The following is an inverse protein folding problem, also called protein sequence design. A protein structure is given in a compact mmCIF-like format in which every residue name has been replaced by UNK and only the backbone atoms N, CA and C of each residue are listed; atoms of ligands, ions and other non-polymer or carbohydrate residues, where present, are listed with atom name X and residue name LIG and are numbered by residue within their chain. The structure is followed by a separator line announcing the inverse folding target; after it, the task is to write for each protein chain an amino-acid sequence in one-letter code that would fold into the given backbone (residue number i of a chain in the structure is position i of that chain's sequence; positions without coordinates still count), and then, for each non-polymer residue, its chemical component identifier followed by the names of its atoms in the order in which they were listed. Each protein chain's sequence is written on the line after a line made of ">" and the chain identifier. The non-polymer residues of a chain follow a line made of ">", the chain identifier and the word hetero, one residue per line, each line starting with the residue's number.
data_IF_278744870559
#
_entry.id   IF_278744870559
#
_cell.length_a   1.000
_cell.length_b   1.000
_cell.length_c   1.000
_cell.angle_alpha   90.00
_cell.angle_beta   90.00
_cell.angle_gamma   90.00
#
_symmetry.space_group_name_H-M   'P 1'
#
loop_
_entity.id
_entity.type
_entity.pdbx_description
1 polymer ?
#
# COMPACT_ATOMS: atom_id res chain seq x y z
N UNK A 1 2.32 -1.03 25.34
CA UNK A 1 0.87 -1.50 24.62
C UNK A 1 0.08 -0.66 24.33
N UNK A 2 0.79 0.00 22.93
CA UNK A 2 -0.24 0.99 22.64
C UNK A 2 -1.33 0.80 21.32
N UNK A 3 -1.29 -0.08 20.81
CA UNK A 3 -2.19 -1.08 20.04
C UNK A 3 -3.45 -1.92 20.33
N UNK A 4 -3.40 -2.93 22.03
CA UNK A 4 -4.46 -3.35 22.23
C UNK A 4 -4.51 -4.95 21.48
N UNK A 5 -3.43 -5.49 20.61
CA UNK A 5 -3.44 -6.05 19.31
C UNK A 5 -4.31 -5.99 18.13
N UNK A 6 -5.13 -4.98 18.23
CA UNK A 6 -5.27 -4.37 16.92
C UNK A 6 -4.08 -3.90 16.14
N UNK A 7 -4.13 -4.49 14.84
CA UNK A 7 -2.74 -4.34 13.54
C UNK A 7 -3.47 -3.13 12.82
N UNK A 8 -4.68 -3.24 12.51
CA UNK A 8 -5.01 -1.47 11.77
C UNK A 8 -4.95 -0.47 12.69
N UNK A 9 -5.07 -0.39 14.15
CA UNK A 9 -4.66 1.06 14.73
C UNK A 9 -3.11 1.53 14.54
N UNK A 10 -2.43 0.96 13.86
CA UNK A 10 -0.60 0.92 13.31
C UNK A 10 -0.58 1.16 11.94
N UNK A 11 -1.48 0.64 11.32
CA UNK A 11 -1.20 0.31 10.16
C UNK A 11 -0.81 2.00 8.96
N UNK A 12 -1.19 2.89 9.56
CA UNK A 12 -0.80 4.44 9.49
C UNK A 12 0.63 4.65 10.01
N UNK A 13 0.93 4.27 10.52
CA UNK A 13 2.73 4.35 11.49
C UNK A 13 3.44 4.64 9.93
N UNK A 14 3.94 3.83 8.76
CA UNK A 14 4.62 4.09 7.79
C UNK A 14 4.99 5.25 7.05
N UNK A 15 3.44 6.33 7.37
CA UNK A 15 3.34 7.44 6.39
C UNK A 15 3.76 8.61 7.54
N UNK A 16 3.83 8.03 8.55
CA UNK A 16 4.38 9.10 9.86
C UNK A 16 5.66 9.05 9.77
N UNK A 17 6.32 7.77 9.98
CA UNK A 17 7.67 7.98 10.25
C UNK A 17 8.28 8.49 8.93
N UNK A 18 7.75 7.93 7.52
CA UNK A 18 8.88 8.59 6.45
C UNK A 18 9.39 9.87 6.76
N UNK A 19 9.05 10.81 7.27
CA UNK A 19 9.33 12.03 7.10
C UNK A 19 10.12 12.32 7.94
N UNK A 20 10.74 10.90 9.02
CA UNK A 20 11.83 11.31 10.47
C UNK A 20 12.75 11.06 9.26
N UNK A 21 13.99 11.74 9.96
CA UNK A 21 15.24 11.77 9.48
C UNK A 21 16.28 10.52 9.55
N UNK A 22 15.66 9.62 10.15
CA UNK A 22 16.11 8.23 10.14
C UNK A 22 15.16 7.40 9.00
N UNK A 23 14.02 7.65 9.02
CA UNK A 23 13.67 6.29 8.02
C UNK A 23 13.02 7.26 6.48
N UNK A 24 14.04 8.34 6.56
CA UNK A 24 13.47 8.70 5.13
C UNK A 24 14.36 7.88 3.95
N UNK A 25 14.52 7.00 4.22
CA UNK A 25 15.00 5.98 2.98
C UNK A 25 13.47 5.07 2.99
N UNK A 26 12.65 5.18 3.64
CA UNK A 26 11.20 4.54 3.37
C UNK A 26 10.81 5.28 2.05
N UNK A 27 10.63 6.44 2.43
CA UNK A 27 9.73 7.36 1.44
C UNK A 27 9.59 6.61 0.19
N UNK A 28 10.60 6.35 -1.03
CA UNK A 28 10.33 5.80 -1.92
C UNK A 28 9.51 3.86 -2.00
N UNK A 29 9.55 3.70 -0.55
CA UNK A 29 8.80 2.59 -0.79
C UNK A 29 7.22 2.19 -0.49
N UNK A 30 6.56 3.38 -0.77
CA UNK A 30 5.31 3.30 -0.74
C UNK A 30 4.54 3.37 -1.92
N UNK A 31 5.67 3.69 -2.95
CA UNK A 31 4.79 3.14 -4.57
C UNK A 31 5.69 3.37 -5.61
N UNK A 32 5.33 3.26 -6.61
CA UNK A 32 6.32 2.55 -7.91
C UNK A 32 5.87 3.81 -8.98
N UNK A 33 7.27 4.50 -9.42
CA UNK A 33 7.35 5.21 -10.60
C UNK A 33 7.29 4.45 -11.87
N UNK A 34 6.14 4.62 -12.89
CA UNK A 34 6.09 3.74 -14.26
C UNK A 34 6.45 4.51 -15.15
N UNK A 35 7.00 4.60 -16.06
CA UNK A 35 7.09 5.22 -17.54
C UNK A 35 5.26 6.23 -18.17
N UNK A 36 5.98 7.61 -18.35
CA UNK A 36 4.27 8.08 -18.72
C UNK A 36 3.92 7.16 -20.29
N UNK A 37 2.37 6.68 -19.76
CA UNK A 37 1.56 6.45 -21.15
C UNK A 37 2.01 4.87 -21.44
N UNK A 38 2.68 4.37 -20.58
CA UNK A 38 3.30 2.63 -20.94
C UNK A 38 1.93 1.97 -20.34
N UNK A 39 1.41 2.20 -19.15
CA UNK A 39 0.18 1.69 -18.60
C UNK A 39 0.55 0.23 -18.48
N UNK A 40 2.20 -0.07 -17.98
CA UNK A 40 2.44 -1.40 -17.76
C UNK A 40 3.94 -1.05 -16.65
N UNK A 41 3.88 -1.97 -15.93
CA UNK A 41 4.69 -2.36 -14.57
C UNK A 41 5.73 -2.91 -14.93
N UNK A 42 7.29 -3.12 -15.09
CA UNK A 42 8.00 -4.12 -15.08
C UNK A 42 8.93 -3.59 -13.80
N UNK A 43 9.26 -4.76 -12.86
CA UNK A 43 9.88 -4.33 -11.94
C UNK A 43 11.67 -4.44 -11.92
N UNK A 44 12.38 -4.81 -12.83
CA UNK A 44 13.77 -4.63 -13.13
C UNK A 44 13.91 -3.20 -14.01
N UNK A 45 12.93 -2.70 -14.34
CA UNK A 45 12.98 -1.06 -14.97
C UNK A 45 12.61 0.03 -13.72
N UNK A 46 11.29 -0.33 -13.29
CA UNK A 46 10.57 0.44 -12.20
C UNK A 46 10.58 0.76 -10.85
N UNK A 47 10.97 -0.36 -10.17
CA UNK A 47 11.49 -0.82 -8.94
C UNK A 47 12.99 -0.24 -8.12
N UNK A 48 12.81 1.52 -8.54
CA UNK A 48 14.50 2.07 -8.01
C UNK A 48 13.15 3.20 -7.43
N UNK A 49 14.17 3.48 -6.57
CA UNK A 49 14.36 5.25 -5.93
C UNK A 49 14.58 6.20 -7.22
N UNK A 50 14.82 7.55 -6.94
CA UNK A 50 15.28 8.56 -7.78
C UNK A 50 17.07 8.40 -7.94
N UNK A 51 17.82 7.94 -7.02
CA UNK A 51 18.84 7.66 -7.49
C UNK A 51 19.15 6.62 -8.18
N UNK A 52 18.04 5.60 -8.42
CA UNK A 52 18.54 4.47 -9.54
C UNK A 52 18.99 3.05 -8.66
N UNK A 53 18.76 3.39 -6.95
CA UNK A 53 19.09 2.12 -5.70
C UNK A 53 17.96 1.60 -6.27
N UNK A 54 18.19 -0.30 -6.89
CA UNK A 54 17.10 -1.50 -6.97
C UNK A 54 16.45 -1.37 -5.69
N UNK A 55 15.23 -2.19 -6.29
CA UNK A 55 14.51 -2.73 -5.31
C UNK A 55 13.61 -1.51 -3.81
N UNK A 56 13.68 -0.26 -4.38
CA UNK A 56 13.35 0.72 -3.50
C UNK A 56 12.17 1.29 -3.84
N UNK A 57 11.22 0.45 -3.70
CA UNK A 57 9.43 0.61 -4.21
C UNK A 57 8.47 -0.19 -3.30
N UNK A 58 7.74 -0.12 -3.74
CA UNK A 58 6.35 -1.28 -2.62
C UNK A 58 6.58 -2.36 -3.04
N UNK A 59 7.07 -2.81 -4.24
CA UNK A 59 7.12 -3.96 -4.81
C UNK A 59 8.38 -4.64 -4.05
N UNK A 60 8.77 -4.19 -3.72
CA UNK A 60 10.75 -4.24 -3.35
C UNK A 60 10.51 -4.33 -2.00
N UNK A 61 10.04 -3.34 -1.12
CA UNK A 61 9.41 -3.36 0.86
C UNK A 61 8.81 -4.60 0.82
N UNK A 62 7.83 -5.02 0.33
CA UNK A 62 6.60 -5.99 0.02
C UNK A 62 7.36 -7.45 0.06
N UNK A 63 8.19 -7.68 -0.58
CA UNK A 63 9.30 -8.74 -0.87
C UNK A 63 10.37 -8.78 0.29
N UNK A 64 10.79 -7.80 0.47
CA UNK A 64 11.62 -7.71 2.03
C UNK A 64 10.92 -7.91 2.93
N UNK A 65 10.49 -7.05 3.53
CA UNK A 65 9.45 -7.38 4.81
C UNK A 65 9.18 -8.52 5.09
N UNK A 66 8.55 -9.65 3.84
CA UNK A 66 7.75 -10.71 3.96
C UNK A 66 8.98 -11.77 4.09
N UNK A 67 10.32 -11.72 3.40
CA UNK A 67 11.53 -12.52 3.77
C UNK A 67 11.91 -12.42 5.28
N UNK A 68 11.92 -10.95 5.74
CA UNK A 68 12.32 -10.73 7.27
C UNK A 68 11.09 -11.85 7.96
N UNK A 69 10.13 -11.38 8.17
CA UNK A 69 8.94 -11.88 8.77
C UNK A 69 8.86 -13.79 8.72
N UNK A 70 9.24 -14.43 7.54
CA UNK A 70 9.74 -15.98 7.60
C UNK A 70 10.25 -16.33 8.49
N UNK A 71 11.47 -15.82 8.93
CA UNK A 71 12.47 -16.37 9.82
C UNK A 71 11.88 -16.05 11.42
N UNK A 72 11.20 -15.37 11.77
CA UNK A 72 10.18 -15.12 12.56
C UNK A 72 10.07 -15.92 13.72
N UNK A 73 9.52 -17.70 13.21
CA UNK A 73 9.31 -18.67 14.12
C UNK A 73 10.36 -19.30 14.35
N UNK A 74 11.81 -19.62 13.14
CA UNK A 74 12.93 -20.17 13.87
C UNK A 74 13.63 -19.21 14.64
N UNK A 75 13.48 -17.78 14.90
CA UNK A 75 14.16 -17.32 15.78
C UNK A 75 15.62 -16.99 15.26
N UNK A 76 15.09 -15.56 15.00
CA UNK A 76 16.48 -14.97 13.58
C UNK A 76 17.79 -14.25 14.96
N UNK A 77 18.89 -14.98 14.71
CA UNK A 77 20.16 -14.56 15.37
C UNK A 77 20.54 -13.15 14.97
N UNK A 78 19.94 -12.83 14.01
CA UNK A 78 20.75 -11.36 13.44
C UNK A 78 19.70 -10.23 14.28
N UNK A 79 20.16 -9.65 15.25
CA UNK A 79 19.67 -8.43 16.13
C UNK A 79 19.29 -7.12 15.34
N UNK A 80 19.55 -7.62 13.79
CA UNK A 80 19.34 -6.33 13.03
C UNK A 80 17.90 -5.97 12.65
N UNK A 81 17.18 -6.78 12.51
CA UNK A 81 15.42 -6.66 12.26
C UNK A 81 14.48 -6.50 13.52
N UNK A 82 13.95 -5.13 13.36
CA UNK A 82 12.91 -5.05 14.35
C UNK A 82 11.39 -5.96 13.35
N UNK A 83 11.29 -6.86 14.12
CA UNK A 83 9.87 -7.44 13.35
C UNK A 83 8.45 -6.75 13.55
N UNK A 84 8.40 -6.18 14.92
CA UNK A 84 7.42 -5.09 14.61
C UNK A 84 7.16 -4.19 13.59
N UNK A 85 8.57 -3.61 13.11
CA UNK A 85 8.86 -2.71 11.93
C UNK A 85 7.95 -3.58 10.52
N UNK A 86 8.61 -4.41 10.69
CA UNK A 86 8.64 -5.44 9.40
C UNK A 86 7.05 -5.54 9.47
N UNK A 87 6.04 -6.17 10.27
CA UNK A 87 4.84 -6.36 10.44
C UNK A 87 4.24 -5.48 9.65
N UNK A 88 3.97 -4.07 10.41
CA UNK A 88 3.95 -2.94 10.64
C UNK A 88 3.87 -2.02 9.04
N UNK A 89 5.70 -2.35 8.25
CA UNK A 89 5.96 -1.88 6.88
C UNK A 89 4.78 -3.35 5.99
N UNK A 90 4.98 -3.89 5.80
CA UNK A 90 4.50 -5.18 5.39
C UNK A 90 2.65 -4.88 5.09
N UNK A 91 1.93 -4.58 6.56
CA UNK A 91 0.48 -4.42 6.33
C UNK A 91 0.30 -3.43 5.55
N UNK A 92 1.03 -2.21 5.72
CA UNK A 92 1.11 -1.01 5.07
C UNK A 92 1.25 -0.86 3.38
N UNK A 93 2.22 -1.37 2.97
CA UNK A 93 2.59 -1.91 2.17
C UNK A 93 2.00 -2.90 0.96
N UNK A 94 0.88 -3.27 1.33
CA UNK A 94 0.14 -4.33 0.81
C UNK A 94 -1.13 -3.54 0.13
N UNK A 95 -1.52 -2.25 1.83
CA UNK A 95 -2.20 -1.35 0.88
C UNK A 95 -1.76 -0.56 0.35
N UNK A 96 -0.53 0.05 0.07
CA UNK A 96 -0.44 0.51 -1.13
C UNK A 96 -0.06 0.67 -2.14
N UNK A 97 0.37 -0.86 -2.74
CA UNK A 97 0.63 -1.39 -3.86
C UNK A 97 -0.84 -1.61 -4.66
N UNK A 98 -2.14 -1.64 -3.58
CA UNK A 98 -3.31 -1.83 -4.17
C UNK A 98 -4.36 -0.63 -4.68
N UNK A 99 -3.29 0.72 -4.14
CA UNK A 99 -3.65 2.07 -4.80
C UNK A 99 -3.55 2.69 -5.61
N UNK A 100 -3.97 2.79 -6.85
CA UNK A 100 -4.08 2.46 -7.93
C UNK A 100 -3.04 3.96 -8.38
N UNK A 101 -2.99 4.71 -7.81
CA UNK A 101 -2.02 6.06 -7.87
C UNK A 101 -0.91 5.91 -7.46
N UNK A 102 -0.78 4.64 -6.43
CA UNK A 102 0.57 4.92 -5.85
C UNK A 102 1.73 3.72 -6.93
N UNK A 103 1.20 3.25 -8.16
CA UNK A 103 1.92 2.81 -8.95
C UNK A 103 1.04 3.21 -10.55
N UNK A 104 1.83 4.87 -10.80
CA UNK A 104 1.24 5.82 -11.32
C UNK A 104 2.43 6.11 -12.18
N UNK A 105 2.03 7.45 -12.76
CA UNK A 105 3.29 8.43 -13.85
C UNK A 105 4.51 8.68 -13.04
N UNK A 106 5.71 8.85 -13.33
CA UNK A 106 6.72 9.39 -12.72
C UNK A 106 6.48 11.54 -12.73
N UNK A 107 5.82 11.29 -14.09
CA UNK A 107 6.17 12.89 -14.23
C UNK A 107 4.88 13.69 -13.78
N UNK A 108 3.73 12.97 -13.26
CA UNK A 108 2.58 13.49 -12.31
C UNK A 108 2.94 13.17 -10.71
N UNK A 109 3.59 12.49 -10.36
CA UNK A 109 3.83 12.07 -9.33
C UNK A 109 2.78 10.83 -8.62
N UNK A 110 2.59 10.49 -9.37
CA UNK A 110 1.55 9.47 -9.18
C UNK A 110 -0.05 10.35 -9.17
N UNK A 111 0.21 11.64 -10.11
CA UNK A 111 -1.28 12.44 -9.65
C UNK A 111 -1.55 13.28 -8.95
N UNK A 112 -0.05 13.36 -8.28
CA UNK A 112 -0.20 14.68 -7.15
C UNK A 112 -0.08 15.57 -7.30
N UNK A 113 0.38 15.95 -8.48
CA UNK A 113 0.86 17.24 -9.11
C UNK A 113 -0.52 17.70 -10.13
N UNK A 114 -1.71 16.83 -10.68
CA UNK A 114 -2.22 16.86 -11.06
C UNK A 114 -3.46 17.43 -10.42
N UNK A 115 -4.25 18.65 -10.28
CA UNK A 115 -4.69 19.75 -9.49
C UNK A 115 -6.18 19.75 -9.98
N UNK A 116 -7.11 19.08 -8.75
CA UNK A 116 -8.59 19.28 -9.37
C UNK A 116 -9.75 19.88 -8.56
N UNK A 117 -11.05 19.45 -9.11
CA UNK A 117 -12.13 19.91 -7.85
C UNK A 117 -12.89 18.71 -6.94
N UNK A 118 -12.65 18.03 -5.88
CA UNK A 118 -13.47 17.15 -5.71
C UNK A 118 -14.96 17.89 -5.14
N UNK A 119 -16.14 17.99 -5.99
CA UNK A 119 -17.14 18.47 -5.45
C UNK A 119 -16.38 19.90 -5.11
N UNK A 120 -16.80 20.67 -3.75
CA UNK A 120 -16.61 22.10 -3.61
C UNK A 120 -15.53 22.43 -3.26
N UNK A 121 -14.25 21.25 -3.15
CA UNK A 121 -13.13 22.17 -2.36
C UNK A 121 -12.33 21.26 -3.62
N UNK A 122 -10.79 21.98 -3.71
CA UNK A 122 -9.37 21.72 -4.04
C UNK A 122 -8.96 20.90 -3.46
N UNK A 123 -8.62 19.54 -4.54
CA UNK A 123 -7.65 17.97 -4.55
C UNK A 123 -6.70 18.03 -5.36
N UNK A 124 -6.24 17.21 -4.93
CA UNK A 124 -5.20 16.76 -6.10
C UNK A 124 -5.63 14.88 -6.55
N UNK A 125 -5.61 14.59 -7.84
CA UNK A 125 -5.96 13.20 -8.46
C UNK A 125 -5.28 11.89 -7.41
N UNK A 126 -4.12 11.98 -6.56
CA UNK A 126 -3.22 11.08 -5.97
C UNK A 126 -4.51 11.44 -5.08
N UNK A 127 -4.54 12.16 -3.81
CA UNK A 127 -5.43 12.46 -2.83
C UNK A 127 -6.76 11.95 -2.99
N UNK A 128 -7.33 12.05 -4.15
CA UNK A 128 -9.28 11.37 -4.63
C UNK A 128 -8.91 9.97 -4.54
N UNK A 129 -7.77 9.30 -4.76
CA UNK A 129 -8.03 7.69 -4.98
C UNK A 129 -7.70 7.57 -3.50
N UNK A 130 -6.81 8.46 -2.73
CA UNK A 130 -6.19 7.81 -1.31
C UNK A 130 -7.86 7.91 -0.68
N UNK A 131 -8.31 8.80 -0.83
CA UNK A 131 -9.27 9.74 0.49
C UNK A 131 -10.88 10.01 0.21
N UNK A 132 -10.56 10.87 -0.83
CA UNK A 132 -11.77 11.80 -0.94
C UNK A 132 -12.72 10.66 -1.39
N UNK A 133 -12.72 9.92 -2.17
CA UNK A 133 -13.76 8.38 -2.00
C UNK A 133 -13.84 7.99 -1.77
N UNK A 134 -13.44 7.18 -1.01
CA UNK A 134 -13.44 6.47 0.43
C UNK A 134 -14.55 7.60 1.61
N UNK A 135 -14.22 8.86 2.01
CA UNK A 135 -14.55 9.77 2.68
C UNK A 135 -16.40 9.80 2.05
N UNK A 136 -16.10 10.25 0.90
CA UNK A 136 -17.52 10.78 0.00
C UNK A 136 -18.51 9.57 0.21
N UNK A 137 -18.01 7.98 0.53
CA UNK A 137 -18.82 6.83 0.09
C UNK A 137 -19.79 6.63 1.55
N UNK A 138 -18.55 6.95 2.25
CA UNK A 138 -18.55 6.74 4.27
C UNK A 138 -19.96 7.70 4.63
N UNK A 139 -19.54 9.23 3.82
CA UNK A 139 -20.36 10.08 4.41
C UNK A 139 -21.69 9.78 3.85
N UNK A 140 -22.17 9.78 2.38
CA UNK A 140 -23.33 9.00 1.38
C UNK A 140 -23.82 7.69 1.95
N UNK A 141 -23.37 6.61 2.43
CA UNK A 141 -23.86 5.55 2.49
C UNK A 141 -23.72 4.92 3.82
N UNK A 142 -23.00 5.21 4.55
CA UNK A 142 -22.42 4.51 6.02
C UNK A 142 -22.39 5.32 7.07
N UNK A 143 -22.75 6.85 7.05
CA UNK A 143 -22.93 8.07 8.19
C UNK A 143 -21.51 7.93 8.76
N UNK A 144 -20.69 8.00 8.12
CA UNK A 144 -19.85 8.26 8.64
C UNK A 144 -18.94 7.14 9.21
N UNK A 145 -19.49 5.64 9.33
CA UNK A 145 -19.01 4.74 9.53
C UNK A 145 -18.16 3.72 8.80
N UNK A 146 -17.05 3.56 9.22
CA UNK A 146 -15.98 2.74 8.86
C UNK A 146 -16.12 1.34 9.03
N UNK A 147 -16.54 0.65 9.72
CA UNK A 147 -17.13 -0.29 10.54
C UNK A 147 -18.34 -1.01 9.64
N UNK A 148 -18.87 -0.20 9.26
CA UNK A 148 -20.32 -0.64 8.04
C UNK A 148 -19.72 -0.67 6.70
N UNK A 149 -18.71 -0.38 6.18
CA UNK A 149 -18.33 0.37 4.79
C UNK A 149 -17.25 -1.51 5.26
N UNK A 150 -16.60 -1.71 5.95
CA UNK A 150 -15.71 -2.53 6.55
C UNK A 150 -16.57 -4.03 6.86
N UNK A 151 -17.86 -3.68 7.01
CA UNK A 151 -18.65 -5.28 6.65
C UNK A 151 -19.38 -5.47 5.59
N UNK A 152 -19.85 -4.50 4.94
CA UNK A 152 -20.31 -4.61 3.28
C UNK A 152 -19.10 -5.11 2.72
N UNK A 153 -18.23 -4.89 2.38
CA UNK A 153 -16.86 -5.12 1.88
C UNK A 153 -16.84 -6.61 2.31
N UNK A 154 -16.64 -7.03 3.41
CA UNK A 154 -16.45 -8.19 3.77
C UNK A 154 -17.61 -9.29 3.40
N UNK A 155 -18.67 -8.83 3.52
CA UNK A 155 -20.08 -9.67 2.90
C UNK A 155 -19.72 -9.92 1.12
N UNK A 156 -19.24 -8.81 0.84
CA UNK A 156 -19.02 -8.79 -0.84
C UNK A 156 -18.24 -9.86 -1.34
N UNK A 157 -17.17 -10.18 -0.78
CA UNK A 157 -16.09 -11.14 -0.63
C UNK A 157 -16.51 -12.45 -0.28
N UNK A 158 -17.12 -12.49 0.91
CA UNK A 158 -16.97 -13.97 1.50
C UNK A 158 -18.38 -14.23 1.16
N UNK A 159 -19.71 -13.91 0.84
CA UNK A 159 -21.36 -14.81 0.50
C UNK A 159 -21.33 -13.99 -1.14
N UNK A 160 -20.68 -12.35 -1.48
CA UNK A 160 -21.46 -11.55 -2.31
C UNK A 160 -20.91 -11.66 -4.06
N UNK A 161 -20.66 -10.73 -4.43
CA UNK A 161 -20.17 -9.96 -5.59
C UNK A 161 -18.71 -11.10 -6.41
N UNK A 162 -18.17 -10.73 -5.72
CA UNK A 162 -16.73 -11.09 -5.36
C UNK A 162 -16.08 -12.49 -4.55
N UNK A 163 -17.04 -13.05 -4.50
CA UNK A 163 -17.05 -14.54 -3.83
C UNK A 163 -16.33 -15.38 -4.79
N UNK A 164 -16.76 -15.38 -6.32
CA UNK A 164 -15.86 -16.48 -6.99
C UNK A 164 -14.97 -15.77 -7.30
N UNK A 165 -14.21 -14.25 -6.89
CA UNK A 165 -12.84 -13.63 -7.28
C UNK A 165 -11.62 -14.44 -6.62
N UNK A 166 -12.26 -14.53 -5.16
CA UNK A 166 -11.39 -14.71 -3.80
C UNK A 166 -10.10 -15.54 -4.22
N UNK A 167 -10.46 -16.79 -4.57
CA UNK A 167 -9.43 -17.70 -5.24
C UNK A 167 -8.23 -17.10 -6.22
N UNK A 168 -8.82 -16.41 -7.01
CA UNK A 168 -8.29 -15.99 -8.33
C UNK A 168 -7.22 -14.70 -7.42
N UNK A 169 -7.48 -14.35 -6.52
CA UNK A 169 -6.66 -13.40 -6.05
C UNK A 169 -5.63 -13.15 -4.63
N UNK A 170 -6.10 -14.73 -4.01
CA UNK A 170 -4.98 -15.35 -3.28
C UNK A 170 -4.30 -16.20 -4.07
N UNK A 171 -4.31 -16.64 -5.48
CA UNK A 171 -3.26 -17.62 -5.85
C UNK A 171 -2.28 -16.67 -6.66
N UNK A 172 -1.47 -17.28 -5.72
CA UNK A 172 0.26 -16.66 -6.40
C UNK A 172 1.27 -17.32 -6.63
N UNK A 173 2.50 -17.87 -7.44
CA UNK A 173 3.44 -18.66 -7.04
C UNK A 173 4.48 -18.40 -6.32
N UNK A 174 4.93 -17.25 -6.35
CA UNK A 174 5.88 -16.40 -5.35
C UNK A 174 5.88 -14.88 -5.87
N UNK A 175 6.44 -14.13 -4.58
CA UNK A 175 6.13 -12.82 -3.84
C UNK A 175 6.56 -12.32 -5.05
N UNK A 176 7.72 -12.50 -5.88
CA UNK A 176 8.01 -11.76 -7.09
C UNK A 176 6.44 -11.90 -8.20
N UNK A 177 6.12 -12.72 -8.63
CA UNK A 177 5.25 -12.83 -9.49
C UNK A 177 3.90 -11.92 -9.03
N UNK A 178 3.59 -12.00 -7.70
CA UNK A 178 2.31 -11.45 -6.93
C UNK A 178 2.43 -9.95 -7.59
N UNK A 179 3.82 -9.37 -7.41
CA UNK A 179 3.37 -7.78 -7.50
C UNK A 179 2.92 -7.36 -9.17
N UNK A 180 2.75 -8.63 -10.31
CA UNK A 180 2.46 -8.69 -11.57
C UNK A 180 1.03 -9.04 -11.69
N UNK A 181 0.43 -9.55 -10.78
CA UNK A 181 -0.78 -10.15 -10.60
C UNK A 181 -1.64 -8.48 -10.72
#
# INVERSE_FOLDING_TARGET
>A
DYANGDLSSLCVWPDQIRHWYKYRWTSPLHFIDTPDNACSYEYSRDCHDTNGVKDMCVAGAIQNFTSQLVYYREGTSDRQYNMTEALLFLSHFMGDIHQPMHVGFTTDEGGNTISVRWFRHKSNLHHVWDREIILTALADYYEKNLDSLQEDLVGNFTDGIWFDDVASWEECDDLLTCSNK
#
